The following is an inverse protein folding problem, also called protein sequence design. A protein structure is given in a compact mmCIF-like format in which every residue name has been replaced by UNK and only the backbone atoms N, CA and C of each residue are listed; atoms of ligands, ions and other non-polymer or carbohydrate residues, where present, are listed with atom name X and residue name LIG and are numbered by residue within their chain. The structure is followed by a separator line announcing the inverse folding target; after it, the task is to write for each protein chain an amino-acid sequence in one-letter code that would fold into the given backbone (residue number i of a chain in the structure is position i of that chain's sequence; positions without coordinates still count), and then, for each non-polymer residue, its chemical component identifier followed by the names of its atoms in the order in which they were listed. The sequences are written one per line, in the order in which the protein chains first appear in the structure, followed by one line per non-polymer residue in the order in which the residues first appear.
data_IF_363782527852
#
_entry.id   IF_363782527852
#
_cell.length_a   1.000
_cell.length_b   1.000
_cell.length_c   1.000
_cell.angle_alpha   90.00
_cell.angle_beta   90.00
_cell.angle_gamma   90.00
#
_symmetry.space_group_name_H-M   'P 1'
#
loop_
_entity.id
_entity.type
_entity.pdbx_description
1 polymer ?
#
# COMPACT_ATOMS: atom_id res chain seq x y z
N UNK A 1 10.74 14.63 -11.16
CA UNK A 1 9.96 15.19 -9.93
C UNK A 1 11.17 14.84 -9.35
N UNK A 2 11.20 15.53 -7.91
CA UNK A 2 12.43 15.02 -6.69
C UNK A 2 12.35 13.67 -6.33
N UNK A 3 13.45 13.15 -5.95
CA UNK A 3 13.13 11.59 -5.07
C UNK A 3 12.39 10.76 -5.85
N UNK A 4 12.35 10.40 -7.14
CA UNK A 4 12.16 9.13 -8.16
C UNK A 4 13.25 8.53 -8.71
N UNK A 5 13.51 7.49 -8.74
CA UNK A 5 14.53 6.85 -9.30
C UNK A 5 13.68 5.90 -10.24
N UNK A 6 13.82 5.98 -11.33
CA UNK A 6 13.31 5.94 -12.55
C UNK A 6 14.08 4.34 -12.74
N UNK A 7 13.77 3.12 -13.32
CA UNK A 7 14.03 2.20 -13.48
C UNK A 7 14.51 2.05 -14.79
N UNK A 8 15.33 1.46 -15.69
CA UNK A 8 15.71 0.96 -16.85
C UNK A 8 15.54 -0.85 -16.81
N UNK A 9 15.70 -1.43 -18.19
CA UNK A 9 15.86 -2.61 -18.13
C UNK A 9 17.35 -2.78 -17.40
N UNK A 10 18.19 -2.43 -17.66
CA UNK A 10 19.39 -2.47 -16.77
C UNK A 10 19.71 -2.65 -15.27
N UNK A 11 18.26 -1.94 -14.61
CA UNK A 11 18.31 -1.73 -13.16
C UNK A 11 17.53 -3.25 -12.60
N UNK A 12 17.09 -3.68 -13.65
CA UNK A 12 16.18 -4.85 -12.72
C UNK A 12 16.88 -6.00 -13.56
N UNK A 13 17.63 -6.39 -14.63
CA UNK A 13 18.14 -7.37 -15.67
C UNK A 13 18.80 -8.74 -14.44
N UNK A 14 19.53 -8.07 -13.29
CA UNK A 14 20.34 -8.92 -12.58
C UNK A 14 19.24 -9.69 -11.44
N UNK A 15 18.17 -9.27 -11.40
CA UNK A 15 17.13 -9.42 -10.45
C UNK A 15 16.31 -10.64 -11.24
N UNK A 16 16.32 -10.87 -12.83
CA UNK A 16 15.77 -12.10 -13.70
C UNK A 16 16.64 -13.28 -13.70
N UNK A 17 15.84 -14.30 -13.36
CA UNK A 17 16.55 -15.83 -13.56
C UNK A 17 16.16 -16.78 -14.66
N UNK A 18 16.20 -16.28 -16.23
CA UNK A 18 15.86 -16.97 -17.06
C UNK A 18 16.11 -18.32 -17.40
N UNK A 19 15.30 -19.37 -17.78
CA UNK A 19 15.21 -20.46 -18.11
C UNK A 19 14.60 -20.64 -19.44
N UNK A 20 15.51 -21.84 -20.03
CA UNK A 20 15.30 -22.11 -21.68
C UNK A 20 14.06 -23.12 -21.57
N UNK A 21 12.62 -22.07 -23.09
CA UNK A 21 11.60 -22.55 -22.54
C UNK A 21 10.54 -21.93 -22.26
N UNK A 22 10.49 -20.97 -21.01
CA UNK A 22 10.39 -20.37 -19.91
C UNK A 22 10.57 -18.58 -20.44
N UNK A 23 9.74 -17.93 -19.95
CA UNK A 23 9.41 -16.30 -20.51
C UNK A 23 9.53 -15.65 -19.14
N UNK A 24 10.03 -14.85 -18.42
CA UNK A 24 9.84 -14.11 -17.20
C UNK A 24 9.25 -13.35 -17.18
N UNK A 25 8.43 -12.43 -16.26
CA UNK A 25 7.21 -11.21 -16.62
C UNK A 25 8.15 -9.94 -17.10
N UNK A 26 9.67 -9.65 -16.33
CA UNK A 26 10.45 -9.15 -15.95
C UNK A 26 11.45 -9.00 -17.67
N UNK A 27 11.32 -9.52 -18.34
CA UNK A 27 11.94 -9.88 -19.44
C UNK A 27 10.74 -9.39 -20.60
N UNK A 28 9.62 -9.22 -20.44
CA UNK A 28 8.76 -8.32 -21.36
C UNK A 28 8.32 -7.23 -21.04
N UNK A 29 8.92 -6.70 -19.98
CA UNK A 29 8.89 -5.01 -19.61
C UNK A 29 8.68 -4.33 -20.45
N UNK A 30 8.01 -3.62 -20.43
CA UNK A 30 8.10 -1.98 -21.44
C UNK A 30 8.25 -0.71 -19.87
N UNK A 31 9.72 -0.15 -20.90
CA UNK A 31 10.32 1.23 -19.63
C UNK A 31 10.33 2.19 -20.42
N UNK A 32 9.50 3.64 -19.66
CA UNK A 32 9.84 4.78 -19.93
C UNK A 32 11.20 5.34 -19.35
N UNK A 33 11.34 6.60 -20.55
CA UNK A 33 12.07 7.46 -20.39
C UNK A 33 12.16 8.62 -19.07
N UNK A 34 10.67 9.12 -19.49
CA UNK A 34 10.58 10.29 -18.49
C UNK A 34 9.04 10.26 -18.14
N UNK A 35 8.46 10.34 -17.02
CA UNK A 35 7.07 10.37 -16.61
C UNK A 35 6.27 10.91 -17.74
N UNK A 36 6.49 11.96 -18.52
CA UNK A 36 5.42 12.47 -19.27
C UNK A 36 4.90 11.62 -20.41
N UNK A 37 5.62 10.40 -20.78
CA UNK A 37 5.44 9.15 -21.64
C UNK A 37 4.66 8.17 -20.81
N UNK A 38 4.12 8.61 -19.51
CA UNK A 38 3.20 7.77 -18.91
C UNK A 38 1.62 7.32 -19.72
N UNK A 39 1.37 9.06 -20.06
CA UNK A 39 -0.31 9.20 -20.77
C UNK A 39 -0.42 8.76 -22.18
N UNK A 40 0.68 8.31 -22.60
CA UNK A 40 0.48 7.58 -24.15
C UNK A 40 1.05 6.18 -24.05
N UNK A 41 1.84 5.83 -22.91
CA UNK A 41 1.84 4.94 -22.55
C UNK A 41 0.69 3.31 -22.26
N UNK A 42 0.53 2.36 -23.15
CA UNK A 42 -0.43 1.49 -22.99
C UNK A 42 -0.94 0.86 -21.88
N UNK A 43 -0.17 0.55 -20.78
CA UNK A 43 -0.39 -0.12 -19.39
C UNK A 43 -1.38 0.63 -18.75
N UNK A 44 -1.90 0.23 -18.35
CA UNK A 44 -3.06 0.27 -17.41
C UNK A 44 -2.15 0.78 -15.84
N UNK A 45 -1.52 0.03 -15.58
CA UNK A 45 -0.99 -0.07 -14.13
C UNK A 45 0.37 0.57 -13.75
N UNK A 46 0.55 1.62 -12.81
CA UNK A 46 2.00 1.85 -12.72
C UNK A 46 2.61 1.15 -11.60
N UNK A 47 3.92 0.23 -11.39
CA UNK A 47 4.49 -0.03 -10.28
C UNK A 47 5.15 1.04 -9.75
N UNK A 48 5.29 0.72 -8.21
CA UNK A 48 6.49 1.27 -7.65
C UNK A 48 6.40 1.41 -6.32
N UNK A 49 7.82 1.18 -5.66
CA UNK A 49 7.88 0.97 -4.15
C UNK A 49 8.87 2.21 -3.01
N UNK A 50 7.88 2.32 -1.91
CA UNK A 50 8.48 3.03 -0.95
C UNK A 50 9.24 2.70 0.00
N UNK A 51 10.40 2.96 -0.20
CA UNK A 51 11.39 2.21 0.62
C UNK A 51 11.84 2.69 1.93
N UNK A 52 10.81 3.04 2.86
CA UNK A 52 11.02 3.84 4.41
C UNK A 52 10.50 3.03 5.25
N UNK A 53 10.72 3.56 6.96
CA UNK A 53 10.45 2.48 7.60
C UNK A 53 10.37 3.57 9.13
N UNK A 54 10.13 5.01 8.64
CA UNK A 54 9.82 5.89 9.22
C UNK A 54 8.86 6.46 10.27
N UNK A 55 7.82 6.39 9.36
CA UNK A 55 6.92 6.31 10.04
C UNK A 55 6.31 5.04 10.73
N UNK A 56 6.39 4.25 11.10
CA UNK A 56 6.44 3.34 11.94
C UNK A 56 6.98 3.25 12.66
N UNK A 57 8.54 3.24 12.60
CA UNK A 57 8.94 3.83 14.14
C UNK A 57 8.80 5.13 14.92
N UNK A 58 8.34 6.34 13.93
CA UNK A 58 7.78 7.40 14.72
C UNK A 58 6.54 7.32 15.40
N UNK A 59 5.85 5.77 15.23
CA UNK A 59 4.20 4.87 15.93
C UNK A 59 4.59 3.73 16.65
N UNK A 60 6.15 4.17 17.52
CA UNK A 60 6.74 3.18 18.16
C UNK A 60 6.77 1.81 17.87
N UNK A 61 6.36 1.55 16.31
CA UNK A 61 6.47 0.10 15.48
C UNK A 61 8.05 -0.12 15.08
N UNK A 62 8.02 -1.40 15.02
CA UNK A 62 9.22 -1.95 14.55
C UNK A 62 9.98 -2.06 13.35
N UNK A 63 10.91 -1.04 12.69
CA UNK A 63 11.87 -1.19 11.38
C UNK A 63 11.59 -2.45 10.72
N UNK A 64 11.60 -2.00 8.90
CA UNK A 64 12.08 -3.20 8.18
C UNK A 64 11.20 -3.16 7.17
N UNK A 65 9.88 -2.39 6.79
CA UNK A 65 9.36 -1.71 5.88
C UNK A 65 9.70 -1.31 4.83
N UNK A 66 11.04 -0.51 5.28
CA UNK A 66 11.88 -0.26 3.94
C UNK A 66 12.43 -1.64 3.19
N UNK A 67 12.03 -2.89 3.56
CA UNK A 67 12.89 -3.86 2.74
C UNK A 67 11.57 -4.65 1.87
N UNK A 68 10.48 -4.03 1.94
CA UNK A 68 9.53 -4.91 0.99
C UNK A 68 9.56 -4.72 -0.23
N UNK A 69 10.12 -3.43 -1.19
CA UNK A 69 10.33 -2.88 -2.52
C UNK A 69 11.18 -4.06 -2.81
N UNK A 70 12.35 -4.36 -2.04
CA UNK A 70 13.62 -5.56 -2.51
C UNK A 70 12.91 -6.99 -2.77
N UNK A 71 12.40 -7.13 -1.75
CA UNK A 71 11.56 -8.16 -1.40
C UNK A 71 10.96 -8.80 -2.65
N UNK A 72 9.61 -7.92 -2.84
CA UNK A 72 8.43 -7.98 -4.08
C UNK A 72 9.24 -7.89 -5.22
N UNK A 73 9.97 -7.18 -5.47
CA UNK A 73 10.42 -7.23 -7.05
C UNK A 73 10.96 -8.16 -7.71
N UNK A 74 11.97 -8.88 -7.07
CA UNK A 74 12.72 -9.90 -7.83
C UNK A 74 11.58 -11.33 -7.89
N UNK A 75 10.72 -11.30 -7.30
CA UNK A 75 9.89 -12.57 -7.03
C UNK A 75 8.61 -11.83 -8.12
N UNK A 76 8.16 -10.89 -8.09
CA UNK A 76 7.29 -10.53 -9.18
C UNK A 76 8.06 -10.84 -11.30
N UNK A 77 8.78 -10.20 -10.94
CA UNK A 77 10.27 -10.01 -12.44
C UNK A 77 9.88 -11.89 -13.06
N UNK A 78 10.03 -12.75 -12.07
CA UNK A 78 10.67 -14.44 -12.29
C UNK A 78 8.81 -14.71 -12.17
N UNK A 79 7.55 -14.26 -12.18
CA UNK A 79 6.86 -15.15 -12.69
C UNK A 79 6.57 -14.62 -14.15
N UNK A 80 5.70 -16.12 -14.45
CA UNK A 80 5.63 -16.77 -15.70
C UNK A 80 4.84 -15.84 -16.77
N UNK A 81 5.11 -15.07 -17.85
CA UNK A 81 4.33 -14.58 -18.81
C UNK A 81 3.12 -15.79 -19.26
N UNK A 82 2.20 -15.90 -19.74
CA UNK A 82 1.51 -16.64 -20.10
C UNK A 82 -0.28 -15.75 -20.17
N UNK A 83 -1.15 -16.55 -21.03
CA UNK A 83 -2.48 -16.00 -20.82
C UNK A 83 -3.45 -15.24 -20.09
N UNK A 84 -2.67 -15.71 -18.69
CA UNK A 84 -3.03 -14.93 -17.42
C UNK A 84 -2.37 -13.54 -16.88
N UNK A 85 -1.09 -13.99 -17.42
CA UNK A 85 0.12 -12.73 -17.37
C UNK A 85 0.61 -11.88 -17.78
N UNK A 86 0.54 -10.80 -18.10
CA UNK A 86 0.41 -10.10 -18.78
C UNK A 86 1.25 -8.60 -18.90
N UNK A 87 2.50 -8.79 -19.26
CA UNK A 87 3.60 -7.59 -18.70
C UNK A 87 3.30 -6.26 -19.12
N UNK A 88 3.01 -6.49 -20.38
CA UNK A 88 2.39 -4.93 -21.21
C UNK A 88 1.00 -4.22 -20.58
N UNK A 89 0.35 -4.90 -19.64
CA UNK A 89 -0.72 -4.31 -18.24
C UNK A 89 0.02 -3.32 -17.08
N UNK A 90 1.68 -3.61 -17.36
CA UNK A 90 2.34 -2.93 -16.06
C UNK A 90 3.22 -2.06 -16.47
N UNK A 91 3.57 -1.05 -16.58
CA UNK A 91 4.91 -0.10 -15.93
C UNK A 91 5.21 -0.35 -14.64
N UNK A 92 6.77 -0.87 -14.64
CA UNK A 92 7.66 -1.09 -13.11
C UNK A 92 8.64 0.62 -13.49
N UNK A 93 8.10 1.62 -12.65
CA UNK A 93 8.49 2.46 -12.79
C UNK A 93 9.58 3.06 -11.46
N UNK A 94 10.29 2.08 -10.74
CA UNK A 94 11.08 1.99 -9.70
C UNK A 94 10.69 2.18 -8.81
N UNK A 95 11.39 2.93 -8.04
CA UNK A 95 11.06 3.30 -6.41
C UNK A 95 11.35 5.13 -6.01
N UNK A 96 10.33 5.37 -5.03
CA UNK A 96 10.64 6.41 -4.23
C UNK A 96 11.72 6.70 -3.34
N UNK A 97 12.89 7.30 -3.84
CA UNK A 97 13.73 7.74 -3.25
C UNK A 97 13.86 8.29 -1.84
N UNK A 98 13.84 7.33 -0.43
CA UNK A 98 13.84 7.91 0.74
C UNK A 98 15.10 8.07 1.18
N UNK A 99 16.26 7.80 0.54
CA UNK A 99 17.60 7.37 1.00
C UNK A 99 18.41 8.80 2.01
N UNK A 100 17.82 9.92 1.49
CA UNK A 100 18.19 11.13 2.19
C UNK A 100 17.37 11.01 3.40
N UNK A 101 16.24 10.79 3.60
CA UNK A 101 15.29 10.78 4.98
C UNK A 101 15.60 9.99 6.18
N UNK A 102 15.58 8.42 5.09
CA UNK A 102 16.38 7.43 6.40
C UNK A 102 18.03 7.56 6.93
N UNK A 103 18.66 8.60 6.35
CA UNK A 103 20.05 8.78 6.58
C UNK A 103 19.76 9.33 7.61
N UNK A 104 19.05 10.81 7.48
CA UNK A 104 18.45 11.93 8.65
C UNK A 104 17.76 11.12 9.73
N UNK A 105 16.87 10.45 9.48
CA UNK A 105 16.60 9.39 10.55
C UNK A 105 17.38 8.55 11.90
N UNK A 106 18.61 8.24 10.40
CA UNK A 106 19.83 7.15 11.82
C UNK A 106 20.52 8.11 12.31
N UNK A 107 20.40 9.62 12.43
CA UNK A 107 21.05 10.28 13.27
C UNK A 107 20.47 10.88 14.67
N UNK A 108 19.28 10.16 14.08
CA UNK A 108 18.60 10.44 15.74
C UNK A 108 18.50 10.01 16.90
N UNK A 109 19.05 10.62 18.28
CA UNK A 109 19.18 9.39 19.18
C UNK A 109 18.00 9.14 19.36
N UNK A 110 17.65 7.96 19.85
CA UNK A 110 16.69 7.40 20.66
C UNK A 110 16.33 7.80 22.02
N UNK A 111 17.00 8.11 22.48
CA UNK A 111 17.04 8.83 23.73
C UNK A 111 16.11 10.45 23.77
N UNK A 112 16.50 11.24 22.64
CA UNK A 112 16.03 11.84 22.61
C UNK A 112 14.45 12.20 23.36
N UNK A 113 13.79 12.89 23.76
CA UNK A 113 12.81 13.33 24.72
C UNK A 113 11.46 13.47 22.99
N UNK A 114 12.33 14.13 22.11
CA UNK A 114 11.60 14.75 20.61
C UNK A 114 11.79 13.29 19.52
N UNK A 115 12.25 12.27 20.11
CA UNK A 115 12.64 11.25 18.85
C UNK A 115 11.47 11.17 17.87
N UNK A 116 10.33 10.86 18.57
CA UNK A 116 9.46 10.22 17.68
C UNK A 116 7.99 11.45 16.95
N UNK A 117 8.65 12.86 17.18
CA UNK A 117 8.75 14.19 16.87
C UNK A 117 9.05 14.45 15.76
N UNK A 118 10.40 14.32 16.12
CA UNK A 118 11.42 14.78 14.90
C UNK A 118 11.35 13.74 13.37
N UNK A 119 11.26 12.19 13.77
CA UNK A 119 11.07 11.29 13.11
C UNK A 119 9.75 11.75 12.13
N UNK A 120 8.13 12.26 13.12
CA UNK A 120 7.12 12.75 12.13
C UNK A 120 7.19 13.82 10.96
N UNK A 121 8.12 14.66 11.69
CA UNK A 121 9.06 15.91 10.74
C UNK A 121 9.64 15.14 9.12
N UNK A 122 10.12 14.49 9.50
CA UNK A 122 10.57 13.55 8.23
C UNK A 122 9.57 12.72 7.17
N UNK A 123 8.79 12.39 8.15
CA UNK A 123 6.85 11.31 7.52
C UNK A 123 6.04 12.37 6.77
N UNK A 124 6.21 13.59 7.04
CA UNK A 124 5.29 15.03 6.58
C UNK A 124 6.55 15.62 5.36
N UNK A 125 7.65 15.32 5.00
CA UNK A 125 8.30 15.23 3.66
C UNK A 125 8.29 14.12 2.90
N UNK A 126 7.65 12.84 3.45
CA UNK A 126 7.52 11.42 2.54
C UNK A 126 6.11 12.03 1.94
N UNK A 127 5.25 12.45 2.93
CA UNK A 127 3.55 12.55 2.30
C UNK A 127 3.64 13.75 1.43
N UNK A 128 4.79 14.80 1.37
CA UNK A 128 4.17 15.49 0.01
C UNK A 128 5.26 14.35 -1.41
N UNK A 129 5.85 14.31 -1.06
CA UNK A 129 6.44 13.00 -2.31
C UNK A 129 6.12 12.45 -2.71
N UNK A 130 5.27 11.35 -1.82
CA UNK A 130 3.77 10.21 -2.28
C UNK A 130 3.22 11.11 -3.07
N UNK A 131 2.63 11.92 -2.15
CA UNK A 131 1.25 12.81 -2.93
C UNK A 131 1.53 13.06 -4.37
N UNK A 132 2.86 13.87 -4.57
CA UNK A 132 2.88 14.21 -5.96
C UNK A 132 2.98 13.69 -6.96
N UNK A 133 3.42 12.36 -6.54
CA UNK A 133 4.30 11.13 -7.63
C UNK A 133 2.44 10.43 -7.98
N UNK A 134 1.92 10.32 -6.74
CA UNK A 134 0.34 9.62 -7.10
C UNK A 134 -0.62 11.06 -7.65
N UNK A 135 -0.45 11.99 -7.27
CA UNK A 135 -0.95 13.13 -8.08
C UNK A 135 -0.62 13.19 -9.76
N UNK A 136 0.50 12.86 -10.21
CA UNK A 136 1.19 12.69 -11.28
C UNK A 136 0.34 11.76 -11.92
N UNK A 137 0.67 10.63 -11.74
CA UNK A 137 0.44 9.37 -12.30
C UNK A 137 -1.22 8.91 -12.36
N UNK A 138 -1.84 9.47 -11.58
CA UNK A 138 -3.02 9.92 -11.91
C UNK A 138 -3.80 10.60 -13.14
N UNK A 139 -3.34 11.61 -12.91
CA UNK A 139 -3.51 12.41 -13.68
C UNK A 139 -3.28 12.44 -15.20
N UNK A 140 -2.32 11.05 -15.22
CA UNK A 140 -1.89 10.56 -16.30
C UNK A 140 -2.92 9.45 -16.87
N UNK A 141 -4.16 9.05 -16.53
CA UNK A 141 -4.98 8.45 -16.47
C UNK A 141 -4.46 7.00 -16.26
N UNK A 142 -3.64 6.55 -15.44
CA UNK A 142 -2.87 5.40 -14.87
C UNK A 142 -3.58 5.04 -13.31
N UNK A 143 -2.91 4.01 -13.09
CA UNK A 143 -3.51 3.35 -11.92
C UNK A 143 -2.33 2.56 -10.89
N UNK A 144 -1.97 3.85 -9.87
CA UNK A 144 -0.87 3.21 -8.84
C UNK A 144 -1.19 2.04 -8.66
N UNK A 145 -0.07 1.11 -8.44
CA UNK A 145 0.03 -0.29 -7.17
C UNK A 145 1.68 0.60 -6.34
N UNK A 146 1.29 0.31 -5.22
CA UNK A 146 2.35 1.28 -4.48
C UNK A 146 2.73 -0.38 -3.11
N UNK A 147 3.66 -0.31 -3.29
CA UNK A 147 4.32 -1.40 -2.25
C UNK A 147 5.60 -0.84 -1.23
N UNK A 148 5.09 -1.25 -0.12
CA UNK A 148 5.94 -0.15 1.23
C UNK A 148 5.56 1.01 1.21
N UNK A 149 6.17 1.90 2.04
CA UNK A 149 6.69 1.32 3.25
C UNK A 149 5.62 1.12 4.43
N UNK A 150 5.93 1.89 5.14
CA UNK A 150 4.50 2.32 6.71
C UNK A 150 2.90 2.74 5.76
N UNK A 151 2.08 2.21 7.13
CA UNK A 151 0.95 2.68 6.49
C UNK A 151 0.99 4.38 6.26
N UNK A 152 1.97 4.82 6.89
CA UNK A 152 2.07 6.78 7.38
C UNK A 152 1.64 6.78 5.52
N UNK A 153 2.13 6.48 4.33
CA UNK A 153 2.48 6.74 3.14
C UNK A 153 0.45 6.43 2.79
N UNK A 154 -0.27 6.20 3.24
CA UNK A 154 -1.94 6.25 2.79
C UNK A 154 -2.18 7.59 2.22
N UNK A 155 -1.61 8.47 3.68
CA UNK A 155 -1.97 10.24 3.80
C UNK A 155 -1.75 10.68 1.80
N UNK A 156 -0.06 10.50 2.21
CA UNK A 156 -0.17 11.02 0.29
C UNK A 156 -0.60 9.81 -0.78
N UNK A 157 -1.34 8.89 -0.82
CA UNK A 157 -1.95 8.47 -1.40
C UNK A 157 -3.17 9.06 -1.87
N UNK A 158 -4.31 9.21 -0.55
CA UNK A 158 -5.57 9.92 -0.51
C UNK A 158 -5.43 11.04 -1.35
N UNK A 159 -4.26 11.82 -0.68
CA UNK A 159 -3.92 13.68 -1.04
C UNK A 159 -3.76 13.64 -2.37
N UNK A 160 -3.00 13.02 -2.84
CA UNK A 160 -2.59 12.97 -4.75
C UNK A 160 -3.45 12.45 -5.42
N UNK A 161 -4.39 11.34 -4.72
CA UNK A 161 -5.57 10.98 -5.60
C UNK A 161 -6.41 11.67 -5.63
N UNK A 162 -7.09 12.39 -4.26
CA UNK A 162 -8.35 13.68 -3.99
C UNK A 162 -7.47 14.94 -4.73
N UNK A 163 -6.55 15.04 -5.23
CA UNK A 163 -6.32 16.77 -5.86
C UNK A 163 -5.74 15.93 -7.43
N UNK A 164 -5.46 15.00 -8.07
CA UNK A 164 -5.39 14.38 -9.59
C UNK A 164 -6.81 14.13 -10.03
N UNK A 165 -7.90 14.06 -8.86
CA UNK A 165 -9.54 13.90 -9.54
C UNK A 165 -10.64 15.02 -9.23
N UNK A 166 -9.33 16.09 -8.28
CA UNK A 166 -10.08 17.16 -7.83
C UNK A 166 -11.67 17.00 -7.13
N UNK A 167 -11.61 15.54 -6.20
CA UNK A 167 -12.39 15.17 -5.52
C UNK A 167 -12.05 14.72 -4.43
N UNK A 168 -12.52 14.79 -3.44
CA UNK A 168 -12.23 13.61 -1.97
C UNK A 168 -12.91 12.34 -2.20
N UNK A 169 -11.59 11.39 -2.41
CA UNK A 169 -12.11 9.50 -2.62
C UNK A 169 -12.37 8.83 -1.18
N UNK A 170 -12.85 7.97 -1.62
CA UNK A 170 -13.36 6.92 -0.67
C UNK A 170 -12.13 5.84 -0.29
N UNK A 171 -12.32 5.19 0.75
CA UNK A 171 -11.02 4.44 1.20
C UNK A 171 -11.94 2.83 1.99
N UNK A 172 -11.50 1.54 1.05
CA UNK A 172 -11.96 0.39 1.45
C UNK A 172 -10.05 -0.40 1.96
N UNK A 173 -9.60 -0.33 2.81
CA UNK A 173 -9.01 -0.76 4.00
C UNK A 173 -9.15 -1.98 4.57
N UNK A 174 -8.13 -2.77 4.51
CA UNK A 174 -8.11 -4.29 4.94
C UNK A 174 -6.79 -4.26 6.16
N UNK A 175 -7.31 -4.14 7.34
CA UNK A 175 -6.47 -3.93 8.53
C UNK A 175 -7.11 -4.21 9.79
N UNK A 176 -5.99 -4.70 10.73
CA UNK A 176 -6.23 -5.02 12.09
C UNK A 176 -6.71 -3.52 13.14
N UNK A 177 -6.21 -2.80 12.10
CA UNK A 177 -6.36 -1.13 12.86
C UNK A 177 -7.06 -0.43 12.15
N UNK A 178 -7.51 1.01 12.82
CA UNK A 178 -7.97 1.62 12.50
C UNK A 178 -7.04 3.16 11.41
N UNK A 179 -6.02 3.06 11.78
CA UNK A 179 -4.97 4.55 11.75
C UNK A 179 -6.10 5.50 11.44
N UNK A 180 -6.71 5.86 12.79
CA UNK A 180 -7.61 6.69 12.80
C UNK A 180 -7.09 7.77 14.14
N UNK A 181 -5.59 7.42 14.81
CA UNK A 181 -5.13 7.73 16.04
C UNK A 181 -4.46 9.49 15.67
N UNK A 182 -4.81 10.10 16.76
CA UNK A 182 -4.92 11.61 16.90
C UNK A 182 -4.02 12.49 16.31
N UNK A 183 -4.17 13.63 16.11
CA UNK A 183 -3.25 14.52 15.04
C UNK A 183 -2.30 14.94 15.99
N UNK A 184 -1.20 14.07 16.39
CA UNK A 184 -0.04 14.86 17.05
C UNK A 184 0.92 15.10 16.35
N UNK A 185 2.19 14.59 15.92
CA UNK A 185 3.19 14.40 15.17
C UNK A 185 2.81 13.36 14.16
N UNK A 186 3.23 13.21 12.76
CA UNK A 186 3.01 12.06 11.64
C UNK A 186 3.44 10.99 12.03
N UNK A 187 2.89 10.19 11.95
CA UNK A 187 3.52 8.36 11.90
C UNK A 187 2.46 7.68 11.09
N UNK A 188 2.90 6.24 11.70
CA UNK A 188 2.01 5.22 10.42
C UNK A 188 0.64 5.50 11.19
N UNK A 189 -0.02 5.22 12.01
CA UNK A 189 -1.15 4.97 12.58
C UNK A 189 -2.08 6.30 12.45
N UNK A 190 -1.98 7.20 11.96
CA UNK A 190 -2.79 8.77 12.06
C UNK A 190 -3.17 9.24 10.31
N UNK A 191 -2.24 8.22 9.37
CA UNK A 191 -3.08 8.61 8.22
C UNK A 191 -4.37 9.22 7.63
N UNK A 192 -5.06 8.10 8.09
CA UNK A 192 -6.49 8.36 7.53
C UNK A 192 -7.30 9.45 8.09
N UNK A 193 -6.70 9.94 9.50
CA UNK A 193 -7.11 11.19 10.32
C UNK A 193 -6.59 12.61 9.81
N UNK A 194 -5.24 12.37 8.99
CA UNK A 194 -5.06 13.80 8.13
C UNK A 194 -5.69 13.75 6.97
N UNK A 195 -6.25 12.82 6.70
CA UNK A 195 -6.62 12.72 5.04
C UNK A 195 -8.15 13.33 5.01
N UNK A 196 -8.73 13.32 6.78
CA UNK A 196 -9.95 13.82 7.13
C UNK A 196 -10.20 15.07 7.12
N UNK A 197 -9.16 15.46 8.16
CA UNK A 197 -8.70 16.96 8.44
C UNK A 197 -8.70 17.58 7.08
N UNK A 198 -7.65 16.99 6.14
CA UNK A 198 -7.33 17.58 5.02
C UNK A 198 -8.81 17.71 4.31
N UNK A 199 -9.82 16.83 4.26
CA UNK A 199 -10.75 17.10 3.18
C UNK A 199 -10.53 16.23 2.14
N UNK A 200 -9.51 15.48 2.02
CA UNK A 200 -9.10 14.41 0.91
C UNK A 200 -9.97 13.12 0.97
N UNK A 201 -10.60 12.61 2.18
CA UNK A 201 -10.92 11.40 2.33
C UNK A 201 -12.62 11.74 2.47
N UNK A 202 -13.47 11.08 2.22
CA UNK A 202 -15.34 10.97 2.06
C UNK A 202 -15.27 10.04 3.27
N UNK A 203 -15.38 8.93 2.84
CA UNK A 203 -15.95 7.94 3.31
C UNK A 203 -14.60 6.65 3.34
N UNK A 204 -15.12 6.34 4.33
CA UNK A 204 -13.75 4.84 5.14
C UNK A 204 -14.62 3.68 5.47
N UNK A 205 -14.08 2.80 4.81
CA UNK A 205 -14.34 1.35 4.99
C UNK A 205 -13.19 0.83 5.92
N UNK A 206 -13.54 0.02 7.36
CA UNK A 206 -12.45 -0.68 7.31
C UNK A 206 -12.72 -2.39 7.29
N UNK A 207 -12.34 -2.77 7.04
CA UNK A 207 -12.47 -4.28 6.96
C UNK A 207 -11.15 -5.61 7.67
N UNK A 208 -11.75 -6.16 8.64
CA UNK A 208 -10.98 -6.93 9.55
C UNK A 208 -10.01 -6.32 10.81
N UNK A 209 -10.85 -5.14 11.12
CA UNK A 209 -10.33 -4.38 12.33
C UNK A 209 -10.68 -5.49 13.85
N UNK A 210 -9.86 -5.74 14.54
CA UNK A 210 -9.14 -6.25 15.89
C UNK A 210 -9.71 -5.55 16.65
N UNK A 211 -10.62 -5.93 17.85
CA UNK A 211 -11.07 -5.27 19.19
C UNK A 211 -9.99 -5.27 19.74
N UNK A 212 -8.83 -6.22 20.17
CA UNK A 212 -7.77 -5.97 21.13
C UNK A 212 -7.06 -4.59 20.92
N UNK A 213 -6.84 -4.36 19.47
CA UNK A 213 -6.08 -2.81 19.35
C UNK A 213 -6.60 -1.81 19.54
N UNK A 214 -7.91 -1.61 19.22
CA UNK A 214 -8.73 -0.68 18.91
C UNK A 214 -9.70 0.30 20.51
N UNK A 215 -8.92 1.32 20.21
CA UNK A 215 -9.36 1.81 22.00
C UNK A 215 -10.81 2.77 21.49
N UNK A 216 -11.66 2.89 22.24
CA UNK A 216 -13.10 2.84 22.69
C UNK A 216 -13.46 4.45 22.13
N UNK A 217 -12.20 5.73 21.83
CA UNK A 217 -13.12 7.17 21.32
C UNK A 217 -13.08 6.31 19.83
N UNK A 218 -12.22 5.71 19.26
CA UNK A 218 -12.33 5.06 17.95
C UNK A 218 -13.45 4.46 17.55
N UNK A 219 -13.84 3.55 18.56
CA UNK A 219 -15.61 3.22 18.02
C UNK A 219 -16.36 4.34 18.32
N UNK A 220 -16.44 5.07 19.86
CA UNK A 220 -17.40 6.09 19.48
C UNK A 220 -17.37 7.31 18.10
N UNK A 221 -15.62 7.95 17.58
CA UNK A 221 -15.67 8.34 16.76
C UNK A 221 -16.39 7.56 14.90
N UNK A 222 -16.00 6.33 15.00
CA UNK A 222 -16.86 5.42 13.29
C UNK A 222 -18.16 5.65 13.90
N UNK A 223 -19.00 4.85 15.07
CA UNK A 223 -20.13 5.10 15.42
C UNK A 223 -21.22 6.23 15.28
N UNK A 224 -20.21 7.52 16.03
CA UNK A 224 -20.78 8.98 15.73
C UNK A 224 -20.51 9.07 14.08
N UNK A 225 -20.20 8.35 12.80
CA UNK A 225 -19.86 8.99 11.97
C UNK A 225 -20.60 8.39 10.59
N UNK A 226 -21.66 8.57 10.02
CA UNK A 226 -22.02 8.61 8.25
C UNK A 226 -21.39 7.88 7.58
N UNK A 227 -20.15 8.43 7.81
CA UNK A 227 -18.95 8.21 6.51
C UNK A 227 -18.11 7.04 6.97
N UNK A 228 -17.84 6.42 7.91
CA UNK A 228 -16.84 5.70 8.63
C UNK A 228 -18.10 4.15 8.58
N UNK A 229 -17.04 3.22 8.30
CA UNK A 229 -17.66 1.81 8.58
C UNK A 229 -16.83 0.50 9.12
N UNK A 230 -16.85 -0.19 9.73
CA UNK A 230 -15.83 -0.93 10.02
C UNK A 230 -16.80 -2.46 9.87
N UNK A 231 -15.49 -3.30 9.34
CA UNK A 231 -16.32 -5.29 10.10
C UNK A 231 -15.17 -5.47 10.95
N UNK A 232 -15.52 -6.16 12.06
CA UNK A 232 -14.75 -6.61 13.09
C UNK A 232 -14.21 -8.10 12.25
N UNK A 233 -12.73 -8.34 12.73
CA UNK A 233 -12.45 -9.94 12.77
C UNK A 233 -13.13 -10.77 13.44
N UNK A 234 -13.63 -10.79 14.42
CA UNK A 234 -14.04 -10.92 15.25
C UNK A 234 -15.59 -12.11 14.55
N UNK A 235 -16.26 -10.84 14.57
CA UNK A 235 -17.59 -11.37 13.78
C UNK A 235 -17.51 -12.15 12.19
N UNK A 236 -15.98 -11.94 11.68
CA UNK A 236 -15.80 -12.82 10.05
C UNK A 236 -15.43 -14.12 10.32
N UNK A 237 -15.00 -14.36 11.56
CA UNK A 237 -14.47 -16.12 11.96
C UNK A 237 -15.55 -16.63 12.52
N UNK A 238 -16.35 -15.98 13.20
CA UNK A 238 -18.23 -16.66 13.46
C UNK A 238 -18.62 -17.24 11.96
N UNK A 239 -18.55 -16.60 11.19
CA UNK A 239 -19.14 -16.77 9.34
C UNK A 239 -18.18 -16.58 8.30
N UNK A 240 -17.13 -17.69 8.42
CA UNK A 240 -16.40 -18.01 7.63
C UNK A 240 -16.72 -17.98 6.17
N UNK A 241 -17.73 -18.71 5.45
CA UNK A 241 -18.42 -19.11 4.22
C UNK A 241 -18.93 -17.76 3.50
N UNK A 242 -19.54 -16.16 4.75
CA UNK A 242 -19.61 -15.56 4.42
C UNK A 242 -18.59 -14.15 3.99
N UNK A 243 -17.56 -14.52 3.91
CA UNK A 243 -16.15 -13.50 4.11
C UNK A 243 -16.27 -12.52 2.95
N UNK A 244 -15.97 -13.10 1.74
CA UNK A 244 -16.39 -12.69 0.08
C UNK A 244 -17.28 -11.79 -0.07
N UNK A 245 -18.85 -11.95 0.84
CA UNK A 245 -20.05 -11.62 0.87
C UNK A 245 -20.15 -10.22 1.58
N UNK A 246 -19.95 -10.48 2.32
CA UNK A 246 -19.57 -9.05 3.70
C UNK A 246 -18.34 -8.11 3.09
N UNK A 247 -17.04 -8.19 2.45
CA UNK A 247 -16.39 -7.54 1.75
C UNK A 247 -17.14 -6.92 0.63
N UNK A 248 -17.43 -7.17 -0.46
CA UNK A 248 -18.57 -7.09 -1.16
C UNK A 248 -19.51 -5.95 -0.81
N UNK A 249 -20.31 -6.28 0.46
CA UNK A 249 -20.88 -5.15 1.32
C UNK A 249 -19.89 -3.97 1.18
N UNK A 250 -18.71 -4.09 2.25
CA UNK A 250 -17.90 -3.16 2.41
C UNK A 250 -18.04 -2.27 1.46
N UNK A 251 -17.17 -2.63 0.34
CA UNK A 251 -16.91 -2.16 -1.07
C UNK A 251 -18.15 -1.90 -1.97
N UNK A 252 -19.17 -2.19 -1.79
CA UNK A 252 -20.39 -1.26 -1.99
C UNK A 252 -20.50 -0.14 -1.26
N UNK A 253 -20.12 0.36 -0.33
CA UNK A 253 -20.57 1.63 0.44
C UNK A 253 -19.28 2.57 0.07
N UNK A 254 -18.55 2.07 -0.70
CA UNK A 254 -17.39 3.27 -1.03
C UNK A 254 -17.25 3.25 -2.13
N UNK A 255 -17.65 1.78 -3.05
CA UNK A 255 -17.10 2.07 -5.03
C UNK A 255 -18.14 2.57 -5.52
N UNK A 256 -18.92 3.01 -4.95
CA UNK A 256 -19.79 3.86 -6.05
C UNK A 256 -19.27 5.39 -6.39
N UNK A 257 -17.89 5.78 -5.95
CA UNK A 257 -17.17 6.16 -6.75
C UNK A 257 -16.17 6.01 -6.48
N UNK A 258 -14.94 7.18 -6.53
CA UNK A 258 -13.54 6.66 -7.12
C UNK A 258 -13.18 6.30 -5.29
N UNK A 259 -12.42 5.62 -5.31
CA UNK A 259 -12.04 4.87 -4.12
C UNK A 259 -10.54 4.51 -4.35
N UNK A 260 -9.43 4.58 -3.08
CA UNK A 260 -8.32 3.84 -2.93
C UNK A 260 -8.62 2.33 -1.97
N UNK A 261 -7.70 1.51 -2.69
CA UNK A 261 -7.82 0.13 -2.06
C UNK A 261 -6.16 0.32 -1.00
N UNK A 262 -6.77 -0.09 0.43
CA UNK A 262 -5.54 0.09 1.01
C UNK A 262 -5.43 -1.44 1.48
N UNK A 263 -4.36 -2.50 1.42
CA UNK A 263 -3.83 -3.26 2.19
C UNK A 263 -2.45 -3.27 3.32
N UNK A 264 -3.21 -3.20 4.16
CA UNK A 264 -2.23 -3.18 5.54
C UNK A 264 -1.59 -5.24 6.00
N UNK A 265 -0.61 -5.29 5.78
CA UNK A 265 0.04 -6.66 6.08
C UNK A 265 0.16 -7.24 7.53
N UNK A 266 -0.35 -6.62 8.65
CA UNK A 266 -0.73 -6.50 9.56
C UNK A 266 -2.17 -7.25 9.95
N UNK A 267 -3.21 -7.30 8.85
CA UNK A 267 -4.10 -7.86 8.86
C UNK A 267 -4.25 -9.27 8.82
N UNK A 268 -2.91 -10.16 7.92
CA UNK A 268 -2.74 -11.58 7.51
C UNK A 268 -1.80 -12.13 8.75
N UNK A 269 -2.05 -13.44 8.92
CA UNK A 269 -2.30 -13.85 10.02
C UNK A 269 -0.73 -14.65 10.17
N UNK A 270 0.70 -14.62 10.69
CA UNK A 270 1.67 -14.63 11.11
C UNK A 270 2.80 -13.97 10.00
N UNK A 271 2.25 -12.85 8.93
CA UNK A 271 2.69 -12.21 8.08
C UNK A 271 3.82 -11.39 8.48
N UNK A 272 5.41 -11.29 7.95
CA UNK A 272 5.95 -10.23 8.71
C UNK A 272 5.54 -8.95 8.46
N UNK A 273 5.64 -8.44 9.39
CA UNK A 273 5.23 -7.10 9.66
C UNK A 273 5.26 -6.35 11.13
N UNK A 274 5.56 -4.87 11.67
CA UNK A 274 5.59 -4.53 12.33
C UNK A 274 5.00 -5.07 13.84
N UNK A 275 3.74 -5.45 13.38
CA UNK A 275 2.24 -5.44 14.84
C UNK A 275 2.23 -7.19 14.39
N UNK A 276 2.64 -7.66 13.67
CA UNK A 276 2.85 -9.09 13.27
C UNK A 276 1.87 -10.02 14.50
N UNK A 277 0.53 -10.68 13.72
CA UNK A 277 -0.17 -11.51 14.75
C UNK A 277 -0.01 -12.64 14.91
N UNK A 278 -0.83 -13.10 15.32
CA UNK A 278 -0.97 -14.57 15.02
C UNK A 278 -2.64 -15.01 14.30
N UNK A 279 -3.46 -14.12 14.69
CA UNK A 279 -4.87 -14.05 14.01
C UNK A 279 -4.45 -12.56 13.26
N UNK A 280 -5.93 -13.39 12.04
CA UNK A 280 -5.75 -12.51 11.02
C UNK A 280 -6.54 -13.33 9.89
N UNK A 281 -6.31 -12.69 8.47
CA UNK A 281 -6.72 -13.14 7.30
C UNK A 281 -5.56 -14.31 6.93
N UNK A 282 -6.14 -15.35 5.91
CA UNK A 282 -4.94 -16.09 5.06
C UNK A 282 -4.43 -15.55 4.26
N UNK A 283 -3.41 -15.57 3.23
CA UNK A 283 -3.01 -14.93 2.32
C UNK A 283 -3.94 -15.27 1.21
N UNK A 284 -4.72 -16.53 1.25
CA UNK A 284 -5.73 -16.82 0.25
C UNK A 284 -6.86 -15.73 0.39
N UNK A 285 -7.30 -15.85 1.68
CA UNK A 285 -8.26 -14.78 1.72
C UNK A 285 -8.12 -13.22 1.12
N UNK A 286 -7.10 -13.05 1.24
CA UNK A 286 -6.33 -11.83 0.73
C UNK A 286 -6.72 -11.88 -0.43
N UNK A 287 -6.25 -12.54 -1.25
CA UNK A 287 -6.16 -12.71 -2.76
C UNK A 287 -7.14 -13.08 -3.18
N UNK A 288 -8.16 -13.57 -2.91
CA UNK A 288 -9.89 -13.52 -2.96
C UNK A 288 -10.62 -12.04 -2.94
N UNK A 289 -10.09 -11.13 -1.95
CA UNK A 289 -10.72 -10.30 -1.58
C UNK A 289 -9.68 -8.85 -2.54
N UNK A 290 -8.56 -9.28 -2.71
CA UNK A 290 -7.94 -8.74 -4.17
C UNK A 290 -8.77 -8.56 -5.42
N UNK A 291 -8.51 -9.48 -5.90
CA UNK A 291 -9.63 -10.16 -6.94
C UNK A 291 -11.29 -9.35 -7.19
N UNK A 292 -11.61 -9.26 -5.85
CA UNK A 292 -13.13 -8.80 -5.61
C UNK A 292 -13.42 -7.59 -6.21
N UNK A 293 -12.11 -6.43 -5.29
CA UNK A 293 -11.92 -5.21 -5.20
C UNK A 293 -11.63 -4.52 -6.79
N UNK A 294 -10.20 -5.64 -7.99
CA UNK A 294 -9.54 -5.39 -8.97
C UNK A 294 -10.79 -4.93 -10.41
N UNK A 295 -11.99 -5.79 -9.84
CA UNK A 295 -13.02 -5.36 -10.81
C UNK A 295 -13.89 -4.34 -11.11
N UNK A 296 -13.57 -3.26 -10.23
CA UNK A 296 -14.15 -2.57 -9.98
C UNK A 296 -13.32 -1.32 -10.42
N UNK A 297 -14.13 -0.65 -11.17
CA UNK A 297 -13.64 0.74 -12.17
C UNK A 297 -13.14 1.72 -11.71
N UNK A 298 -13.64 1.79 -10.55
CA UNK A 298 -13.15 2.86 -9.60
C UNK A 298 -12.54 3.07 -8.76
N UNK A 299 -11.78 1.99 -8.74
CA UNK A 299 -10.47 1.77 -8.29
C UNK A 299 -9.21 2.50 -9.07
N UNK A 300 -8.68 3.42 -7.61
CA UNK A 300 -8.25 4.88 -8.26
C UNK A 300 -6.30 4.30 -7.94
N UNK A 301 -6.24 3.40 -6.98
CA UNK A 301 -5.24 2.83 -6.73
C UNK A 301 -4.86 1.82 -5.61
N UNK A 302 -3.75 0.77 -5.49
CA UNK A 302 -3.79 0.21 -4.95
C UNK A 302 -2.86 -0.22 -4.36
N UNK A 303 -2.70 0.02 -2.39
CA UNK A 303 -1.19 0.16 -1.87
C UNK A 303 -1.12 -1.04 -0.88
N UNK A 304 -0.09 -2.04 -0.97
CA UNK A 304 0.28 -2.83 0.38
C UNK A 304 1.18 -2.26 1.07
N UNK A 305 0.96 -2.06 2.44
CA UNK A 305 1.93 -1.44 2.94
C UNK A 305 2.33 -2.35 4.42
N UNK A 306 3.01 -1.99 5.49
CA UNK A 306 3.63 -2.54 6.49
C UNK A 306 4.42 -4.39 6.36
N UNK A 307 4.43 -4.63 4.87
CA UNK A 307 4.95 -5.51 5.02
C UNK A 307 7.07 -5.47 5.69
N UNK A 308 7.04 -6.21 6.93
CA UNK A 308 8.66 -6.11 7.02
C UNK A 308 9.52 -7.23 6.85
N UNK A 309 10.00 -7.72 5.53
CA UNK A 309 10.59 -8.79 5.33
C UNK A 309 12.06 -8.80 6.03
N UNK A 310 12.69 -9.48 6.63
CA UNK A 310 13.85 -9.97 7.06
C UNK A 310 14.64 -10.79 6.45
N UNK A 311 15.85 -11.24 6.47
CA UNK A 311 17.04 -12.34 5.59
C UNK A 311 16.22 -13.85 5.51
N UNK A 312 15.44 -14.33 6.70
CA UNK A 312 14.88 -15.41 7.27
C UNK A 312 13.82 -15.98 5.93
N UNK A 313 12.61 -14.20 6.15
CA UNK A 313 11.29 -14.17 5.75
C UNK A 313 11.45 -13.58 4.00
N UNK A 314 12.05 -12.81 3.68
CA UNK A 314 12.33 -11.78 2.15
C UNK A 314 11.73 -13.01 1.22
N UNK A 315 11.83 -14.03 1.27
CA UNK A 315 11.36 -14.71 -0.05
C UNK A 315 10.33 -15.22 0.02
N UNK A 316 9.67 -15.86 1.17
CA UNK A 316 8.38 -15.62 1.04
C UNK A 316 7.75 -14.81 1.35
N UNK A 317 7.27 -13.83 2.02
CA UNK A 317 7.01 -12.30 1.92
C UNK A 317 7.47 -11.66 -0.07
N UNK A 318 8.23 -11.97 -0.57
CA UNK A 318 8.39 -11.41 -1.69
C UNK A 318 7.25 -12.28 -2.66
N UNK A 319 7.34 -13.31 -2.43
CA UNK A 319 6.23 -14.58 -3.20
C UNK A 319 4.87 -13.63 -2.80
N UNK A 320 4.72 -13.57 -1.67
CA UNK A 320 2.82 -12.91 -1.50
C UNK A 320 2.50 -11.74 -2.05
N UNK A 321 3.64 -10.74 -1.69
CA UNK A 321 3.57 -9.40 -2.34
C UNK A 321 3.64 -9.36 -4.05
N UNK A 322 3.89 -10.91 -4.47
CA UNK A 322 3.99 -10.76 -6.00
C UNK A 322 2.63 -11.46 -6.04
N UNK A 323 2.25 -12.53 -5.86
CA UNK A 323 0.44 -12.62 -5.70
C UNK A 323 -0.49 -11.40 -6.03
N UNK A 324 0.13 -11.06 -4.57
CA UNK A 324 -1.24 -9.67 -4.29
C UNK A 324 -1.24 -8.35 -5.44
N UNK A 325 0.45 -8.37 -6.24
CA UNK A 325 0.10 -7.70 -6.83
C UNK A 325 -0.40 -8.58 -8.36
N UNK A 326 0.22 -9.41 -8.70
CA UNK A 326 -0.43 -10.27 -9.54
C UNK A 326 -1.83 -10.01 -9.96
N UNK A 327 -2.55 -10.64 -8.47
CA UNK A 327 -4.00 -10.62 -8.92
C UNK A 327 -4.70 -9.27 -9.14
N UNK A 328 -3.86 -8.30 -8.22
CA UNK A 328 -4.45 -7.09 -8.59
C UNK A 328 -4.51 -6.19 -10.49
N UNK A 329 -3.40 -6.89 -10.92
CA UNK A 329 -3.22 -6.32 -12.38
C UNK A 329 -3.90 -6.89 -13.38
N UNK A 330 -4.69 -8.12 -12.82
CA UNK A 330 -4.22 -9.46 -14.27
C UNK A 330 -6.46 -8.81 -14.24
N UNK A 331 -6.57 -8.15 -15.59
CA UNK A 331 -7.68 -7.92 -16.22
C UNK A 331 -7.46 -8.93 -17.65
#
# INVERSE_FOLDING_TARGET
MKGLKLYRAADIQKLISTRKGEVKFGENLRFIQSLDELEQHPAKYVLFGIQEDIGVRANYGKPGTSNAWKAALPSLLNIQVNRFNKPENLIVLGELDCKDLMQKASYFDDSDPNYHAKLGDLVKEIDQLVADLIEFIISKGKIPVIVGGGHNNAYGNIKGAAKALNDPINIINIDAHTDLRQLEHRHSGNGFSYAIEGQYLRKYSVFGLQKNYTPEYIFEEMEASENMSFSLMENLLKYPDELSRRFEQSLEKVGNSNFGFELDCDAIANFPSSAKSPSGFSEDQIRNLIQLTSNNENCCYFHICEAAPDEQTSAQVGKALAYFISDFIRD
#
